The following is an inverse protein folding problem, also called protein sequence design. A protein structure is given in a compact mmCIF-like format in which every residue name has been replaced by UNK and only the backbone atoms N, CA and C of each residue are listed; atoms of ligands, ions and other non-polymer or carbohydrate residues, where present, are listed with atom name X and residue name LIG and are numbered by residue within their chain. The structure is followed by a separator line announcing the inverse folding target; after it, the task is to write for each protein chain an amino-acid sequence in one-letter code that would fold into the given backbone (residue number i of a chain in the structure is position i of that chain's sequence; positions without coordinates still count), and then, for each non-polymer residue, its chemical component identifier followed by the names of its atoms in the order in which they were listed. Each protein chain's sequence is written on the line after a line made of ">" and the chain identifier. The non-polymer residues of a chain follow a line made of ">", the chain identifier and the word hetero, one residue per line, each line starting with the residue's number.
data_IF_724465078591
#
_entry.id   IF_724465078591
#
_cell.length_a   1.000
_cell.length_b   1.000
_cell.length_c   1.000
_cell.angle_alpha   90.00
_cell.angle_beta   90.00
_cell.angle_gamma   90.00
#
_symmetry.space_group_name_H-M   'P 1'
#
loop_
_entity.id
_entity.type
_entity.pdbx_description
1 polymer ?
#
# COMPACT_ATOMS: atom_id res chain seq x y z
N UNK A 1 -12.36 3.76 6.54
CA UNK A 1 -11.13 3.53 7.24
C UNK A 1 -10.07 3.21 6.00
N UNK A 2 -9.17 3.44 6.02
CA UNK A 2 -7.87 2.81 4.50
C UNK A 2 -7.13 1.47 5.46
N UNK A 3 -7.53 0.41 4.88
CA UNK A 3 -7.00 -0.59 5.20
C UNK A 3 -5.32 -0.23 5.64
N UNK A 4 -4.76 -0.93 6.15
CA UNK A 4 -2.96 -1.32 6.29
C UNK A 4 -2.61 -2.38 6.21
N UNK A 5 -1.54 -2.43 6.52
CA UNK A 5 -0.73 -4.09 6.65
C UNK A 5 -1.70 -5.15 6.22
N UNK A 6 -2.47 -5.26 7.76
CA UNK A 6 -3.46 -6.33 7.80
C UNK A 6 -4.34 -6.65 6.83
N UNK A 7 -4.42 -6.26 6.09
CA UNK A 7 -5.30 -6.44 5.01
C UNK A 7 -4.59 -7.45 4.18
N UNK A 8 -3.38 -7.84 4.58
CA UNK A 8 -2.57 -9.25 4.12
C UNK A 8 -2.99 -10.10 5.50
N UNK A 9 -3.36 -9.92 6.23
CA UNK A 9 -3.38 -10.66 7.37
C UNK A 9 -4.59 -10.67 8.36
N UNK A 10 -5.89 -10.95 7.69
CA UNK A 10 -6.93 -10.45 7.96
C UNK A 10 -7.52 -11.46 9.33
N UNK A 11 -7.97 -12.97 8.92
CA UNK A 11 -8.48 -13.90 9.57
C UNK A 11 -7.68 -15.20 9.04
N UNK A 12 -7.36 -16.13 10.15
CA UNK A 12 -6.27 -17.14 9.54
C UNK A 12 -6.67 -17.97 8.24
N UNK A 13 -8.38 -18.02 7.92
CA UNK A 13 -8.52 -18.49 6.74
C UNK A 13 -8.27 -17.77 5.35
N UNK A 14 -8.15 -16.57 5.52
CA UNK A 14 -8.09 -15.35 4.35
C UNK A 14 -6.43 -14.45 4.84
N UNK A 15 -5.48 -14.88 5.94
CA UNK A 15 -4.26 -14.31 5.86
C UNK A 15 -3.63 -15.31 4.67
N UNK A 16 -2.99 -14.03 3.64
CA UNK A 16 -2.10 -14.51 2.54
C UNK A 16 -0.50 -14.59 3.56
N UNK A 17 0.05 -13.68 5.18
CA UNK A 17 0.70 -13.75 5.72
C UNK A 17 1.08 -15.21 5.89
N UNK A 18 -0.11 -15.84 6.76
CA UNK A 18 0.25 -16.80 7.31
C UNK A 18 -0.04 -18.21 6.00
N UNK A 19 -0.64 -17.98 5.43
CA UNK A 19 -0.09 -18.76 4.31
C UNK A 19 1.26 -18.89 3.98
N UNK A 20 1.76 -17.77 3.94
CA UNK A 20 3.10 -18.12 3.25
C UNK A 20 4.22 -18.32 4.12
N UNK A 21 3.97 -17.93 5.70
CA UNK A 21 4.54 -18.89 6.98
C UNK A 21 4.43 -20.09 6.98
N UNK A 22 2.74 -20.73 6.71
CA UNK A 22 2.34 -22.27 6.24
C UNK A 22 3.57 -23.00 5.65
N UNK A 23 3.42 -22.01 4.11
CA UNK A 23 4.46 -22.95 3.11
C UNK A 23 6.27 -22.74 3.51
N UNK A 24 6.31 -22.22 4.32
CA UNK A 24 8.18 -22.25 5.24
C UNK A 24 8.83 -21.29 4.60
N UNK A 25 8.05 -19.76 4.26
CA UNK A 25 8.88 -18.48 4.18
C UNK A 25 8.87 -18.16 5.72
N UNK A 26 9.97 -17.24 5.94
CA UNK A 26 10.05 -16.18 6.88
C UNK A 26 9.79 -15.11 6.14
N UNK A 27 8.79 -14.31 6.95
CA UNK A 27 7.46 -13.10 6.52
C UNK A 27 8.11 -12.13 7.52
N UNK A 28 8.83 -11.02 6.74
CA UNK A 28 9.00 -9.17 7.58
C UNK A 28 7.73 -8.64 6.56
N UNK A 29 7.50 -7.68 7.70
CA UNK A 29 6.39 -6.17 6.90
C UNK A 29 6.22 -5.53 7.79
N UNK A 30 6.28 -4.42 6.97
CA UNK A 30 6.37 -2.91 7.25
C UNK A 30 4.93 -2.44 7.83
N UNK A 31 5.10 -2.36 9.07
CA UNK A 31 4.13 -1.57 9.87
C UNK A 31 4.17 -0.32 9.72
N UNK A 32 3.46 0.36 8.55
CA UNK A 32 4.02 2.36 8.61
C UNK A 32 3.02 2.73 9.73
N UNK A 33 3.67 4.18 10.50
CA UNK A 33 2.88 5.04 11.24
C UNK A 33 2.05 5.40 10.59
N UNK A 34 1.06 5.84 11.88
CA UNK A 34 -0.13 7.27 11.22
C UNK A 34 0.51 8.42 11.67
N UNK A 35 0.78 8.80 10.27
CA UNK A 35 1.33 10.57 10.37
C UNK A 35 0.31 11.32 11.15
N UNK A 36 1.53 12.10 11.68
CA UNK A 36 1.06 13.45 12.95
C UNK A 36 1.37 14.63 12.35
N UNK A 37 1.46 15.46 13.32
CA UNK A 37 2.51 16.93 13.17
C UNK A 37 4.16 16.86 13.04
N UNK A 38 4.19 16.00 13.81
CA UNK A 38 5.74 15.71 13.70
C UNK A 38 6.41 15.49 12.56
N UNK A 39 5.88 14.77 11.74
CA UNK A 39 6.00 14.37 10.09
C UNK A 39 6.24 15.14 9.12
N UNK A 40 5.54 16.70 9.31
CA UNK A 40 5.24 17.37 8.14
C UNK A 40 6.41 17.38 7.17
N UNK A 41 7.63 17.38 7.56
CA UNK A 41 8.85 17.60 6.82
C UNK A 41 8.53 16.14 5.70
N UNK A 42 8.21 14.79 6.29
CA UNK A 42 8.58 13.95 5.92
C UNK A 42 8.04 13.42 4.11
N UNK A 43 8.66 13.65 3.48
CA UNK A 43 8.11 13.32 2.37
C UNK A 43 8.57 11.66 1.41
N UNK A 44 7.97 11.82 0.47
CA UNK A 44 7.96 10.54 -0.73
C UNK A 44 9.28 10.25 -0.63
N UNK A 45 10.56 10.52 -0.58
CA UNK A 45 11.61 10.11 -0.72
C UNK A 45 12.32 9.61 0.91
N UNK A 46 11.59 10.03 1.90
CA UNK A 46 11.88 9.52 3.37
C UNK A 46 10.92 8.03 3.77
N UNK A 47 9.89 7.88 3.13
CA UNK A 47 9.30 6.80 3.02
C UNK A 47 10.27 5.59 2.31
N UNK A 48 10.68 5.77 1.28
CA UNK A 48 12.19 5.20 0.71
C UNK A 48 13.26 4.74 1.57
N UNK A 49 14.00 6.07 1.70
CA UNK A 49 14.83 5.43 2.75
C UNK A 49 14.79 5.36 3.89
N UNK A 50 14.12 5.56 4.96
CA UNK A 50 13.93 5.01 6.20
C UNK A 50 13.04 4.03 6.13
N UNK A 51 12.10 4.08 5.60
CA UNK A 51 11.07 3.00 5.66
C UNK A 51 11.99 1.45 4.84
N UNK A 52 11.59 1.68 3.22
CA UNK A 52 11.92 0.05 2.30
C UNK A 52 13.46 -0.42 2.39
N UNK A 53 14.43 0.89 2.45
CA UNK A 53 15.65 0.40 2.15
C UNK A 53 16.21 0.07 3.76
N UNK A 54 15.58 0.89 5.10
CA UNK A 54 16.04 0.22 6.50
C UNK A 54 15.78 -1.05 6.63
N UNK A 55 14.38 -0.87 6.47
CA UNK A 55 13.83 -2.71 6.25
C UNK A 55 14.50 -3.93 5.49
N UNK A 56 14.66 -3.69 4.26
CA UNK A 56 15.50 -4.34 3.39
C UNK A 56 17.11 -3.95 4.46
N UNK A 57 18.03 -3.66 5.39
CA UNK A 57 18.95 -3.58 5.92
C UNK A 57 18.60 -4.63 7.11
N UNK A 58 17.42 -3.98 7.42
CA UNK A 58 17.42 -4.75 8.79
C UNK A 58 17.41 -6.35 8.31
N UNK A 59 15.93 -6.77 7.53
CA UNK A 59 15.81 -8.37 7.08
C UNK A 59 16.82 -8.94 6.56
N UNK A 60 18.21 -8.41 6.11
CA UNK A 60 19.13 -9.69 6.12
C UNK A 60 20.30 -9.65 6.79
N UNK A 61 20.58 -8.22 7.69
CA UNK A 61 21.24 -8.07 8.81
C UNK A 61 20.35 -9.16 9.83
N UNK A 62 19.31 -9.24 10.55
CA UNK A 62 18.55 -10.20 10.97
C UNK A 62 18.68 -12.05 10.47
N UNK A 63 18.63 -12.30 9.19
CA UNK A 63 19.13 -13.15 8.53
C UNK A 63 19.57 -13.98 8.23
N UNK A 64 20.69 -13.13 8.44
CA UNK A 64 22.16 -13.27 7.51
C UNK A 64 21.92 -13.82 5.87
N UNK A 65 21.12 -13.45 5.36
CA UNK A 65 20.49 -14.06 4.14
C UNK A 65 21.62 -12.67 3.21
N UNK A 66 21.79 -13.03 1.83
CA UNK A 66 22.91 -11.68 0.92
C UNK A 66 21.55 -11.47 0.20
N UNK A 67 20.42 -11.64 -0.22
CA UNK A 67 19.18 -11.72 -0.63
C UNK A 67 17.89 -11.63 -0.03
N UNK A 68 16.58 -10.84 -0.51
CA UNK A 68 15.45 -11.27 -0.12
C UNK A 68 14.31 -11.01 -1.41
N UNK A 69 13.23 -11.50 -1.28
CA UNK A 69 12.14 -11.38 -2.27
C UNK A 69 11.50 -10.68 -1.65
N UNK A 70 10.65 -9.43 -2.21
CA UNK A 70 10.01 -8.52 -1.70
C UNK A 70 8.33 -8.04 -2.84
N UNK A 71 7.50 -8.09 -2.08
CA UNK A 71 6.17 -7.52 -2.01
C UNK A 71 5.81 -6.41 -1.94
N UNK A 72 5.25 -5.15 -3.27
CA UNK A 72 4.90 -4.07 -3.03
C UNK A 72 3.22 -4.29 -3.18
N UNK A 73 2.56 -3.94 -2.22
CA UNK A 73 1.12 -3.98 -2.38
C UNK A 73 0.22 -2.32 -2.68
N UNK A 74 -0.45 -2.03 -3.59
CA UNK A 74 -0.98 -0.73 -3.88
C UNK A 74 -0.04 0.19 -3.96
N UNK A 75 -0.59 1.13 -3.22
CA UNK A 75 0.86 2.42 -3.67
C UNK A 75 2.30 2.04 -2.70
N UNK A 76 1.87 0.71 -2.28
CA UNK A 76 3.71 0.32 -1.66
C UNK A 76 3.94 -0.66 -2.58
N UNK A 77 3.02 -0.59 -3.94
CA UNK A 77 4.18 -1.34 -4.86
C UNK A 77 4.95 -0.39 -6.05
N UNK A 78 3.95 1.34 -5.53
CA UNK A 78 4.52 2.61 -6.37
C UNK A 78 5.63 2.71 -5.78
N UNK A 79 5.74 2.96 -4.72
CA UNK A 79 7.25 2.83 -3.94
C UNK A 79 8.36 1.79 -3.82
N UNK A 80 7.73 0.63 -3.87
CA UNK A 80 8.84 -0.57 -4.11
C UNK A 80 9.52 -0.18 -5.95
N UNK A 81 8.38 0.06 -7.00
CA UNK A 81 9.12 0.52 -8.18
C UNK A 81 10.35 1.31 -8.38
N UNK A 82 9.95 2.16 -7.57
CA UNK A 82 10.57 4.00 -7.43
C UNK A 82 12.09 3.11 -6.07
N UNK A 83 11.59 2.19 -5.28
CA UNK A 83 12.85 1.73 -4.78
C UNK A 83 13.93 1.15 -5.27
N UNK A 84 13.17 0.25 -5.98
CA UNK A 84 14.20 -0.65 -7.26
C UNK A 84 14.96 0.18 -7.98
N UNK A 85 14.42 1.19 -8.72
CA UNK A 85 15.21 1.94 -9.72
C UNK A 85 16.36 2.98 -8.87
N UNK A 86 15.85 2.97 -7.79
CA UNK A 86 16.89 3.82 -6.91
C UNK A 86 17.82 2.88 -6.69
N UNK A 87 17.69 1.90 -6.10
CA UNK A 87 18.96 0.93 -5.91
C UNK A 87 19.56 0.31 -7.21
N UNK A 88 19.17 0.67 -8.50
CA UNK A 88 19.98 -0.10 -9.49
C UNK A 88 21.00 1.01 -9.76
N UNK A 89 20.18 2.21 -9.41
CA UNK A 89 21.14 3.77 -9.72
C UNK A 89 22.30 3.95 -8.43
N UNK A 90 22.02 3.33 -7.29
CA UNK A 90 23.19 3.68 -6.43
C UNK A 90 23.97 1.92 -6.71
N UNK A 91 23.84 1.02 -7.81
CA UNK A 91 24.56 -0.23 -7.83
C UNK A 91 24.41 -1.62 -6.27
N UNK A 92 22.89 -1.16 -5.96
CA UNK A 92 22.85 -1.98 -4.67
C UNK A 92 21.53 -2.82 -5.15
N UNK A 93 21.39 -2.99 -6.00
CA UNK A 93 19.95 -3.94 -6.74
C UNK A 93 20.43 -5.71 -6.18
N UNK A 94 20.94 -5.68 -6.07
CA UNK A 94 21.78 -7.56 -5.54
C UNK A 94 21.27 -7.90 -4.19
N UNK A 95 20.57 -6.63 -3.65
CA UNK A 95 20.12 -7.15 -2.00
C UNK A 95 18.53 -7.41 -2.44
N UNK A 96 18.16 -7.51 -4.03
CA UNK A 96 16.89 -8.04 -4.03
C UNK A 96 16.83 -8.70 -4.69
N UNK A 97 16.27 -10.58 -4.76
CA UNK A 97 16.21 -11.38 -5.63
C UNK A 97 15.13 -11.32 -6.53
N UNK A 98 13.75 -11.09 -5.99
CA UNK A 98 12.88 -10.86 -6.41
C UNK A 98 11.74 -9.93 -6.18
N UNK A 99 11.26 -9.33 -7.13
CA UNK A 99 10.11 -8.34 -6.31
C UNK A 99 8.67 -8.54 -7.38
N UNK A 100 7.68 -8.71 -6.33
CA UNK A 100 5.97 -9.05 -6.59
C UNK A 100 5.37 -7.47 -6.68
N UNK A 101 4.88 -7.32 -7.54
CA UNK A 101 3.48 -6.20 -7.22
C UNK A 101 2.24 -6.51 -7.60
N UNK A 102 1.35 -6.70 -6.34
CA UNK A 102 -0.09 -6.75 -6.43
C UNK A 102 -0.59 -5.40 -5.91
N UNK A 103 -1.26 -5.47 -7.71
CA UNK A 103 -2.53 -4.41 -7.61
C UNK A 103 -1.88 -2.50 -7.21
N UNK A 104 -0.65 -2.87 -8.34
CA UNK A 104 -0.05 -1.65 -8.05
C UNK A 104 0.00 -0.97 -9.19
N UNK A 105 -0.16 0.59 -9.45
CA UNK A 105 0.35 1.25 -10.72
C UNK A 105 2.15 1.58 -10.42
N UNK A 106 2.56 1.60 -11.92
CA UNK A 106 4.00 2.00 -12.19
C UNK A 106 3.91 2.95 -13.24
N UNK A 107 2.98 3.11 -14.02
CA UNK A 107 2.46 4.46 -14.88
C UNK A 107 0.76 4.58 -14.52
N UNK A 108 1.20 6.42 -13.84
CA UNK A 108 0.29 6.80 -14.27
C UNK A 108 -0.75 7.68 -15.17
N UNK A 109 -0.53 7.34 -16.46
CA UNK A 109 -0.89 8.28 -17.65
C UNK A 109 -2.41 7.85 -17.72
N UNK A 110 -2.61 6.61 -17.12
CA UNK A 110 -4.34 6.23 -17.65
C UNK A 110 -4.52 5.62 -15.80
N UNK A 111 -4.81 6.37 -14.77
CA UNK A 111 -4.70 6.15 -13.56
C UNK A 111 -6.44 5.78 -13.21
N UNK A 112 -7.65 5.61 -14.32
CA UNK A 112 -8.38 5.03 -14.55
C UNK A 112 -9.41 6.31 -13.87
N UNK A 113 -10.68 6.13 -12.47
CA UNK A 113 -11.43 6.61 -12.47
C UNK A 113 -11.50 7.96 -11.26
N UNK A 114 -10.47 7.70 -11.05
CA UNK A 114 -8.80 8.50 -9.84
C UNK A 114 -8.48 9.69 -11.14
N UNK A 115 -8.75 9.44 -12.36
CA UNK A 115 -8.20 10.43 -12.86
C UNK A 115 -9.75 11.96 -12.92
N UNK A 116 -10.56 11.38 -12.55
CA UNK A 116 -11.41 11.93 -12.68
C UNK A 116 -12.10 12.83 -11.52
N UNK A 117 -11.30 12.87 -10.64
CA UNK A 117 -11.37 13.46 -9.39
C UNK A 117 -10.03 14.10 -8.57
N UNK A 118 -9.42 14.08 -10.07
CA UNK A 118 -8.18 15.24 -9.78
C UNK A 118 -7.95 16.24 -10.58
N UNK A 119 -8.48 17.43 -9.62
CA UNK A 119 -8.40 18.84 -10.32
C UNK A 119 -7.35 19.68 -9.86
N UNK A 120 -6.83 20.76 -10.54
CA UNK A 120 -5.83 21.64 -9.72
C UNK A 120 -6.29 21.68 -8.60
N UNK A 121 -7.46 22.51 -8.62
CA UNK A 121 -8.41 23.39 -7.39
C UNK A 121 -8.08 22.56 -6.42
N UNK A 122 -8.08 20.89 -6.10
CA UNK A 122 -8.36 20.02 -5.09
C UNK A 122 -6.70 20.26 -4.82
N UNK A 123 -5.71 20.01 -6.02
CA UNK A 123 -4.21 19.70 -5.40
C UNK A 123 -3.86 21.27 -4.81
N UNK A 124 -4.40 22.46 -5.12
CA UNK A 124 -3.82 23.49 -4.49
C UNK A 124 -4.99 23.50 -2.88
N UNK A 125 -5.44 23.01 -2.50
CA UNK A 125 -6.61 23.29 -1.11
C UNK A 125 -6.04 22.14 -0.92
N UNK A 126 -5.39 20.99 -0.75
CA UNK A 126 -4.72 19.90 -0.54
C UNK A 126 -3.21 20.78 0.23
N UNK A 127 -2.33 20.91 -0.52
CA UNK A 127 -1.13 22.00 -0.28
C UNK A 127 -1.11 22.44 0.59
N UNK A 128 -2.80 23.85 0.89
CA UNK A 128 -2.59 24.75 1.62
C UNK A 128 -2.85 24.03 3.34
N UNK A 129 -4.08 23.15 3.02
CA UNK A 129 -3.79 21.92 4.21
C UNK A 129 -3.05 21.56 4.80
N UNK A 130 -2.28 20.45 3.64
CA UNK A 130 -0.83 19.93 4.21
C UNK A 130 0.07 21.10 4.76
N UNK A 131 0.53 22.67 4.31
CA UNK A 131 0.94 23.57 4.73
C UNK A 131 0.55 24.05 6.28
N UNK A 132 -0.59 24.21 6.06
CA UNK A 132 -0.93 24.66 7.81
C UNK A 132 -1.15 23.50 8.79
N UNK A 133 -1.27 22.13 8.76
CA UNK A 133 -1.50 21.18 9.54
C UNK A 133 -0.27 20.25 9.74
N UNK A 134 0.86 20.33 8.72
CA UNK A 134 1.54 19.04 8.25
C UNK A 134 1.29 17.96 7.93
N UNK A 135 0.34 17.00 8.01
CA UNK A 135 -0.15 16.04 7.61
C UNK A 135 -1.98 15.71 7.31
N UNK A 136 -1.95 14.76 6.36
CA UNK A 136 -2.98 14.55 5.66
C UNK A 136 -3.77 13.54 6.81
N UNK A 137 -5.25 13.44 7.00
CA UNK A 137 -5.79 13.06 7.69
C UNK A 137 -6.54 11.68 7.10
N UNK A 138 -6.59 10.74 8.24
CA UNK A 138 -6.72 9.28 7.48
C UNK A 138 -8.43 9.36 7.31
N UNK A 139 -9.10 10.11 8.22
CA UNK A 139 -10.58 10.76 7.92
C UNK A 139 -10.64 11.28 6.16
N UNK A 140 -9.89 12.10 5.61
CA UNK A 140 -10.13 13.24 4.71
C UNK A 140 -9.72 12.22 3.73
N UNK A 141 -8.44 11.70 3.61
CA UNK A 141 -7.87 10.71 2.74
C UNK A 141 -8.81 9.07 2.11
N UNK A 142 -9.48 8.40 3.87
CA UNK A 142 -10.44 7.63 3.48
C UNK A 142 -11.99 8.51 2.46
N UNK A 143 -12.32 9.39 2.60
CA UNK A 143 -13.23 10.11 2.06
C UNK A 143 -13.28 10.02 0.23
N UNK A 144 -11.97 10.14 0.06
CA UNK A 144 -11.13 10.44 -1.26
C UNK A 144 -12.04 9.25 -2.03
N UNK A 145 -11.14 7.96 -1.16
CA UNK A 145 -10.65 6.83 -1.67
C UNK A 145 -12.32 6.13 -1.33
N UNK A 146 -13.05 6.34 -0.78
CA UNK A 146 -14.00 6.05 -0.63
C UNK A 146 -15.31 6.89 -1.69
N UNK A 147 -15.21 8.28 -2.14
CA UNK A 147 -15.77 8.51 -3.53
C UNK A 147 -15.40 7.47 -4.46
N UNK A 148 -14.59 7.53 -4.84
CA UNK A 148 -13.91 6.17 -5.72
C UNK A 148 -14.08 5.08 -5.55
N UNK A 149 -14.62 4.35 -5.16
CA UNK A 149 -15.10 3.28 -4.45
C UNK A 149 -16.49 2.76 -4.20
N UNK A 150 -17.70 4.37 -4.30
CA UNK A 150 -18.46 4.10 -4.60
C UNK A 150 -19.33 3.09 -5.64
N UNK A 151 -18.89 2.62 -6.69
CA UNK A 151 -19.10 1.75 -7.97
C UNK A 151 -18.73 0.37 -7.57
N UNK A 152 -17.52 0.26 -6.86
CA UNK A 152 -16.97 -0.93 -6.98
C UNK A 152 -17.38 -1.85 -5.58
N UNK A 153 -18.00 -1.40 -4.39
CA UNK A 153 -18.49 -2.25 -3.91
C UNK A 153 -20.03 -2.05 -4.01
N UNK A 154 -20.63 -1.33 -5.21
CA UNK A 154 -22.32 -2.10 -5.31
C UNK A 154 -21.90 -3.37 -6.69
N UNK A 155 -21.25 -2.62 -7.35
CA UNK A 155 -21.70 -3.67 -8.48
C UNK A 155 -20.18 -5.12 -8.96
N UNK A 156 -19.66 -5.29 -7.67
CA UNK A 156 -19.06 -6.88 -7.40
C UNK A 156 -19.83 -7.25 -6.31
N UNK A 157 -20.64 -6.70 -5.41
CA UNK A 157 -21.55 -7.13 -4.82
C UNK A 157 -22.72 -7.66 -5.17
N UNK A 158 -23.21 -6.51 -6.60
CA UNK A 158 -24.45 -7.28 -7.73
C UNK A 158 -24.09 -8.52 -8.36
N UNK A 159 -22.69 -8.34 -8.57
CA UNK A 159 -22.17 -9.90 -9.88
C UNK A 159 -22.51 -10.62 -9.07
N UNK A 160 -21.85 -11.04 -7.78
CA UNK A 160 -21.61 -12.37 -6.93
C UNK A 160 -22.92 -12.99 -6.35
N UNK A 161 -23.73 -12.00 -5.80
CA UNK A 161 -24.98 -12.11 -5.23
C UNK A 161 -25.96 -12.41 -6.50
N UNK A 162 -26.34 -11.48 -7.50
CA UNK A 162 -27.90 -11.61 -8.11
C UNK A 162 -27.45 -12.48 -9.17
N UNK A 163 -25.78 -12.35 -9.70
CA UNK A 163 -25.61 -13.46 -11.38
C UNK A 163 -25.32 -14.97 -10.58
N UNK A 164 -24.45 -15.07 -9.97
CA UNK A 164 -23.73 -16.31 -9.18
C UNK A 164 -24.72 -16.93 -7.93
N UNK A 165 -25.29 -16.40 -7.75
CA UNK A 165 -26.25 -17.29 -6.42
C UNK A 165 -25.77 -17.10 -5.09
N UNK A 166 -24.50 -16.69 -5.07
CA UNK A 166 -23.23 -16.75 -3.44
C UNK A 166 -24.03 -15.84 -2.67
N UNK A 167 -23.88 -16.66 -1.52
CA UNK A 167 -24.02 -15.93 -0.28
C UNK A 167 -23.61 -14.80 0.29
N UNK A 168 -23.87 -13.18 0.71
CA UNK A 168 -23.00 -12.62 0.73
C UNK A 168 -21.75 -12.91 1.46
N UNK A 169 -20.49 -11.99 1.15
CA UNK A 169 -19.38 -12.10 1.96
C UNK A 169 -19.74 -11.77 3.26
N UNK A 170 -18.93 -12.54 3.92
CA UNK A 170 -18.57 -11.92 5.34
C UNK A 170 -17.58 -10.73 5.59
N UNK A 171 -17.98 -9.60 5.46
CA UNK A 171 -17.45 -8.45 4.58
C UNK A 171 -16.20 -8.16 5.90
N UNK A 172 -15.63 -8.70 6.29
CA UNK A 172 -14.78 -8.73 7.33
C UNK A 172 -14.00 -7.08 7.68
N UNK A 173 -13.70 -6.46 6.14
CA UNK A 173 -13.10 -4.80 6.44
C UNK A 173 -14.00 -4.32 7.10
N UNK A 174 -15.27 -4.02 7.76
CA UNK A 174 -15.97 -3.32 8.26
C UNK A 174 -15.92 -3.38 10.16
N UNK A 175 -14.84 -4.26 10.50
CA UNK A 175 -14.64 -4.13 11.92
C UNK A 175 -13.47 -4.16 12.45
N UNK A 176 -12.87 -3.31 11.40
CA UNK A 176 -11.69 -2.51 11.87
C UNK A 176 -11.34 -0.96 11.55
#
# INVERSE_FOLDING_TARGET
>A
RINKFYILDLQPKNSLIKWLVDQGRTVFVISWVNPDESMSEVGFEDYMKEGTLTAITEVLAETGEPDLDIVGYCIGGTLLGATLAYMRAQNDQQRVNSATFFTALLDFSEPGDLGVFIDEKQLENLDKQMSEKGYLDGTEMASTFNMLRSNDLIWSFMINNYLLGKDPFPFDLLFW
#
